data_IF_315935981053
#
_entry.id   IF_315935981053
#
_cell.length_a   1.000
_cell.length_b   1.000
_cell.length_c   1.000
_cell.angle_alpha   90.00
_cell.angle_beta   90.00
_cell.angle_gamma   90.00
#
_symmetry.space_group_name_H-M   'P 1'
#
loop_
_entity.id
_entity.type
_entity.pdbx_description
1 polymer ?
#
# COMPACT_ATOMS: atom_id res chain seq x y z
N UNK A 1 -8.09 1.73 -0.51
CA UNK A 1 -6.58 1.34 0.69
C UNK A 1 -5.89 2.44 0.66
N UNK A 2 -4.85 2.00 -0.69
CA UNK A 2 -3.90 2.66 -1.02
C UNK A 2 -3.53 4.56 -0.92
N UNK A 3 -4.65 5.29 -1.52
CA UNK A 3 -5.01 6.62 -1.60
C UNK A 3 -4.69 7.04 0.42
N UNK A 4 -5.70 6.04 0.76
CA UNK A 4 -5.79 6.36 2.13
C UNK A 4 -4.55 6.07 3.22
N UNK A 5 -3.73 5.25 2.36
CA UNK A 5 -2.27 5.08 2.99
C UNK A 5 -1.22 6.05 2.75
N UNK A 6 -1.30 6.60 2.00
CA UNK A 6 -0.62 8.18 1.42
C UNK A 6 -1.15 8.88 1.99
N UNK A 7 -2.32 9.54 1.90
CA UNK A 7 -2.68 10.15 2.88
C UNK A 7 -2.55 10.14 4.50
N UNK A 8 -2.91 9.11 5.28
CA UNK A 8 -2.10 8.81 6.37
C UNK A 8 -0.34 9.68 6.58
N UNK A 9 0.22 8.61 5.86
CA UNK A 9 1.69 9.43 5.32
C UNK A 9 1.85 10.31 5.30
N UNK A 10 1.47 11.60 4.02
CA UNK A 10 1.53 12.59 4.27
C UNK A 10 1.38 13.45 5.45
N UNK A 11 0.24 12.96 6.38
CA UNK A 11 -0.41 13.88 6.90
C UNK A 11 0.48 13.65 8.34
N UNK A 12 0.95 12.76 8.62
CA UNK A 12 1.47 12.09 10.02
C UNK A 12 3.54 11.64 9.60
N UNK A 13 4.19 12.31 8.75
CA UNK A 13 5.65 12.28 8.31
C UNK A 13 6.21 11.52 9.36
N UNK A 14 6.38 12.12 10.80
CA UNK A 14 7.15 12.08 11.82
C UNK A 14 6.40 10.37 12.35
N UNK A 15 5.34 10.45 12.72
CA UNK A 15 4.60 9.06 12.89
C UNK A 15 5.23 8.04 11.55
N UNK A 16 5.00 8.23 10.58
CA UNK A 16 5.68 7.18 9.43
C UNK A 16 7.28 6.56 9.54
N UNK A 17 7.82 8.11 9.99
CA UNK A 17 9.12 7.71 9.94
C UNK A 17 9.64 6.72 10.97
N UNK A 18 8.88 7.24 12.59
CA UNK A 18 9.40 6.04 13.38
C UNK A 18 8.84 4.70 13.28
N UNK A 19 7.32 4.27 12.51
CA UNK A 19 6.95 3.47 12.06
C UNK A 19 7.47 2.32 11.12
N UNK A 20 8.05 3.13 10.09
CA UNK A 20 8.55 1.69 9.27
C UNK A 20 10.38 2.44 8.44
N UNK A 21 11.20 3.71 8.87
CA UNK A 21 12.23 4.28 8.46
C UNK A 21 12.80 4.16 9.23
N UNK A 22 12.71 3.70 10.89
CA UNK A 22 13.67 3.22 11.78
C UNK A 22 14.27 4.62 12.13
N UNK A 23 14.00 5.70 12.41
CA UNK A 23 14.76 6.45 12.89
C UNK A 23 15.43 7.09 14.01
N UNK A 24 14.67 6.35 14.91
CA UNK A 24 15.13 6.23 16.43
C UNK A 24 16.08 5.19 16.65
N UNK A 25 17.19 5.16 16.63
CA UNK A 25 18.09 3.88 17.15
C UNK A 25 17.35 3.69 18.46
N UNK A 26 17.29 2.37 18.60
CA UNK A 26 16.91 1.15 20.15
C UNK A 26 15.59 1.76 20.09
N UNK A 27 14.86 2.21 19.63
CA UNK A 27 13.06 1.98 20.06
C UNK A 27 12.98 0.74 18.86
N UNK A 28 12.44 0.17 20.06
CA UNK A 28 11.51 -1.20 19.69
C UNK A 28 9.79 -0.95 19.83
N UNK A 29 9.31 -1.35 19.28
CA UNK A 29 7.63 -1.11 19.19
C UNK A 29 7.12 -1.94 20.29
N UNK A 30 6.00 -1.36 20.97
CA UNK A 30 5.87 -2.59 22.45
C UNK A 30 4.81 -3.47 21.20
N UNK A 31 4.43 -4.82 21.90
CA UNK A 31 3.54 -5.92 21.55
C UNK A 31 2.74 -4.92 20.55
N UNK A 32 1.76 -4.36 21.47
CA UNK A 32 0.12 -4.69 21.15
C UNK A 32 0.61 -3.23 19.60
N UNK A 33 1.60 -2.28 19.99
CA UNK A 33 1.94 -2.11 18.03
C UNK A 33 2.24 -2.83 17.28
N UNK A 34 2.69 -4.31 17.00
CA UNK A 34 2.91 -5.11 16.88
C UNK A 34 1.73 -5.41 16.27
N UNK A 35 0.83 -6.00 17.10
CA UNK A 35 -0.34 -6.37 16.85
C UNK A 35 -1.52 -5.52 16.12
N UNK A 36 -1.71 -4.06 16.42
CA UNK A 36 -2.02 -3.33 15.54
C UNK A 36 -1.71 -3.52 13.99
N UNK A 37 -0.15 -3.32 13.44
CA UNK A 37 0.43 -3.40 12.89
C UNK A 37 -0.46 -5.27 11.68
N UNK A 38 0.09 -6.37 12.53
CA UNK A 38 -0.65 -7.40 11.67
C UNK A 38 -1.74 -7.09 11.30
N UNK A 39 -3.20 -6.57 12.52
CA UNK A 39 -4.31 -6.48 12.05
C UNK A 39 -4.55 -5.53 10.52
N UNK A 40 -3.39 -4.10 10.47
CA UNK A 40 -3.88 -3.54 9.69
C UNK A 40 -3.78 -4.14 7.87
N UNK A 41 -2.72 -5.20 8.05
CA UNK A 41 -1.85 -6.14 7.00
C UNK A 41 -3.71 -7.00 6.96
N UNK A 42 -3.70 -7.81 7.70
CA UNK A 42 -5.43 -8.37 7.83
C UNK A 42 -6.01 -8.19 6.99
N UNK A 43 -6.70 -6.78 7.60
CA UNK A 43 -7.64 -6.21 6.76
C UNK A 43 -7.41 -5.93 5.21
N UNK A 44 -6.39 -5.63 4.90
CA UNK A 44 -5.74 -5.88 3.03
C UNK A 44 -5.99 -7.04 2.76
N UNK A 45 -5.62 -8.53 3.68
CA UNK A 45 -5.48 -9.31 3.10
C UNK A 45 -7.16 -9.87 2.78
N UNK A 46 -8.20 -9.26 3.89
CA UNK A 46 -9.47 -9.38 3.84
C UNK A 46 -10.10 -9.10 2.53
N UNK A 47 -9.66 -8.09 2.10
CA UNK A 47 -10.36 -7.22 0.94
C UNK A 47 -9.98 -8.01 -0.99
N UNK A 48 -8.53 -8.02 -0.48
CA UNK A 48 -7.75 -9.00 -1.76
C UNK A 48 -8.94 -10.31 -1.73
N UNK A 49 -8.66 -10.90 -0.75
CA UNK A 49 -9.25 -12.15 -0.59
C UNK A 49 -10.76 -12.25 -1.08
N UNK A 50 -11.79 -11.17 -0.58
CA UNK A 50 -12.86 -10.98 -1.09
C UNK A 50 -12.90 -10.63 -3.15
N UNK A 51 -12.20 -9.63 -3.41
CA UNK A 51 -11.96 -9.21 -4.75
C UNK A 51 -11.58 -10.35 -5.64
N UNK A 52 -10.62 -11.66 -4.68
CA UNK A 52 -11.11 -13.19 -5.55
C UNK A 52 -11.93 -14.11 -5.44
N UNK A 53 -12.75 -13.86 -4.74
CA UNK A 53 -13.68 -14.33 -4.26
C UNK A 53 -14.71 -14.16 -4.63
N UNK A 54 -15.13 -13.28 -5.25
CA UNK A 54 -16.02 -12.10 -6.19
C UNK A 54 -15.60 -12.24 -7.35
N UNK A 55 -14.45 -12.98 -7.95
CA UNK A 55 -14.06 -13.14 -9.03
C UNK A 55 -13.96 -11.31 -9.84
N UNK A 56 -13.67 -10.63 -9.34
CA UNK A 56 -12.99 -9.57 -9.74
C UNK A 56 -11.86 -9.28 -9.63
N UNK A 57 -10.49 -9.92 -9.06
CA UNK A 57 -8.88 -10.59 -9.46
C UNK A 57 -8.95 -11.98 -9.54
N UNK A 58 -8.11 -12.06 -10.67
CA UNK A 58 -7.36 -13.29 -11.11
C UNK A 58 -7.15 -14.17 -9.67
N UNK A 59 -7.28 -15.78 -10.01
CA UNK A 59 -7.15 -16.51 -8.27
C UNK A 59 -6.06 -16.65 -8.15
N UNK A 60 -5.73 -16.25 -7.20
CA UNK A 60 -3.98 -16.50 -6.78
C UNK A 60 -4.06 -16.26 -4.82
N UNK A 61 -2.58 -16.65 -4.10
CA UNK A 61 -3.07 -16.32 -2.98
C UNK A 61 -3.04 -15.07 -2.39
N UNK A 62 -4.24 -14.43 -1.70
CA UNK A 62 -4.44 -13.09 -1.33
C UNK A 62 -3.31 -12.50 -0.46
N UNK A 63 -2.43 -13.72 0.46
CA UNK A 63 -1.60 -12.68 1.25
C UNK A 63 -0.31 -12.04 0.35
N UNK A 64 0.29 -12.82 -0.62
CA UNK A 64 0.95 -12.39 -1.60
C UNK A 64 0.81 -11.22 -2.28
N UNK A 65 -0.70 -11.73 -2.63
CA UNK A 65 -0.89 -10.67 -3.24
C UNK A 65 -0.75 -8.97 -2.51
N UNK A 66 -1.71 -9.12 -1.15
CA UNK A 66 -1.93 -8.08 -0.16
C UNK A 66 -0.12 -7.36 0.06
N UNK A 67 0.62 -8.42 -0.20
CA UNK A 67 2.34 -8.00 0.35
C UNK A 67 2.82 -7.22 -1.05
N UNK A 68 2.34 -7.74 -2.11
CA UNK A 68 2.70 -6.38 -3.18
C UNK A 68 2.15 -5.65 -3.48
N UNK A 69 1.06 -5.44 -3.24
CA UNK A 69 0.37 -4.27 -3.30
C UNK A 69 0.62 -3.02 -1.75
N UNK A 70 1.06 -3.58 -0.64
CA UNK A 70 1.72 -2.93 0.21
C UNK A 70 2.77 -2.58 0.33
N UNK A 71 4.07 -3.13 -0.42
CA UNK A 71 5.48 -3.16 -0.50
C UNK A 71 5.45 -2.03 -1.80
N UNK A 72 4.70 -2.20 -2.81
CA UNK A 72 4.07 -1.00 -3.88
C UNK A 72 4.08 0.27 -3.05
N UNK A 73 2.93 0.46 -2.57
CA UNK A 73 2.65 1.36 -1.75
C UNK A 73 3.58 1.95 -1.15
N UNK A 74 4.00 1.33 -0.47
CA UNK A 74 5.29 1.28 1.14
C UNK A 74 6.37 2.15 0.56
N UNK A 75 6.88 1.47 -0.82
CA UNK A 75 8.01 2.28 -1.43
C UNK A 75 7.65 3.65 -2.31
N UNK A 76 6.90 3.76 -2.83
CA UNK A 76 6.48 4.90 -3.33
C UNK A 76 6.39 6.24 -2.26
N UNK A 77 5.70 5.92 -1.20
CA UNK A 77 5.30 6.76 0.08
C UNK A 77 6.54 7.33 0.54
N UNK A 78 7.44 6.07 0.73
CA UNK A 78 8.85 6.74 1.46
C UNK A 78 9.74 6.91 0.22
N UNK A 79 9.76 6.81 -0.93
CA UNK A 79 10.84 7.50 -2.09
C UNK A 79 10.25 9.40 -2.03
N UNK A 80 8.56 9.42 -1.55
CA UNK A 80 8.09 10.70 -1.98
C UNK A 80 8.37 11.40 -0.46
N UNK A 81 8.43 10.95 0.55
CA UNK A 81 8.77 11.14 1.84
C UNK A 81 10.37 11.91 1.98
N UNK A 82 11.03 10.95 1.32
CA UNK A 82 12.38 11.02 1.58
C UNK A 82 13.02 11.90 0.17
N UNK A 83 11.86 12.69 -0.43
CA UNK A 83 12.13 13.50 -1.53
C UNK A 83 13.09 13.17 -2.58
N UNK A 84 12.86 11.57 -2.75
CA UNK A 84 13.81 11.17 -4.03
C UNK A 84 12.65 10.30 -5.05
N UNK A 85 11.47 10.99 -4.97
CA UNK A 85 11.47 11.02 -6.23
C UNK A 85 11.47 12.08 -7.46
N UNK A 86 11.94 10.79 -8.49
CA UNK A 86 12.46 11.33 -9.53
C UNK A 86 11.81 11.72 -10.97
N UNK A 87 10.24 11.46 -10.67
CA UNK A 87 9.37 11.88 -11.10
C UNK A 87 8.60 13.28 -10.22
N UNK A 88 8.87 14.52 -10.92
CA UNK A 88 8.10 15.90 -10.02
C UNK A 88 6.35 15.44 -9.72
N UNK A 89 5.44 15.05 -10.56
CA UNK A 89 4.36 14.90 -10.04
C UNK A 89 3.84 13.22 -9.48
N UNK A 90 4.10 13.07 -7.92
CA UNK A 90 3.96 12.38 -7.00
C UNK A 90 2.74 11.81 -7.00
N UNK A 91 1.95 12.65 -7.00
CA UNK A 91 0.51 12.53 -6.90
C UNK A 91 -0.12 11.60 -8.49
N UNK A 92 0.33 12.46 -9.40
CA UNK A 92 0.24 11.33 -11.10
C UNK A 92 0.97 10.03 -10.72
N UNK A 93 2.16 10.25 -10.24
CA UNK A 93 2.69 8.78 -9.93
C UNK A 93 1.97 7.92 -9.23
N UNK A 94 1.94 8.56 -8.36
CA UNK A 94 1.12 7.21 -7.12
C UNK A 94 -0.52 6.71 -7.31
N UNK A 95 -0.76 7.55 -8.23
CA UNK A 95 -1.76 7.15 -9.00
C UNK A 95 -1.92 6.23 -10.16
N UNK A 96 -1.17 6.27 -10.90
CA UNK A 96 -0.80 5.79 -12.03
C UNK A 96 -0.33 4.27 -11.10
N UNK A 97 0.37 4.17 -10.29
CA UNK A 97 1.40 2.82 -9.46
C UNK A 97 -0.31 2.01 -9.33
N UNK A 98 -1.11 2.87 -8.47
CA UNK A 98 -2.41 2.01 -7.78
C UNK A 98 -3.00 1.50 -9.07
N UNK A 99 -3.65 2.01 -10.03
CA UNK A 99 -3.79 2.08 -11.34
C UNK A 99 -3.16 0.63 -12.08
N UNK A 100 -2.40 0.88 -12.28
CA UNK A 100 -1.05 -0.06 -12.58
C UNK A 100 -1.21 -1.90 -12.26
N UNK A 101 -0.96 -1.87 -10.54
CA UNK A 101 -1.23 -3.14 -9.70
C UNK A 101 -2.47 -3.61 -9.53
N UNK A 102 -3.80 -2.61 -9.59
CA UNK A 102 -4.66 -3.48 -9.96
C UNK A 102 -5.23 -3.99 -11.49
N UNK A 103 -4.70 -3.11 -12.49
CA UNK A 103 -5.21 -3.57 -13.42
C UNK A 103 -4.41 -5.23 -13.74
N UNK A 104 -3.56 -5.05 -13.85
CA UNK A 104 -2.27 -6.29 -13.31
C UNK A 104 -3.29 -7.65 -12.59
N UNK A 105 -4.11 -7.05 -11.57
CA UNK A 105 -4.62 -8.09 -10.61
C UNK A 105 -6.38 -8.48 -11.01
N UNK A 106 -6.87 -7.29 -12.00
CA UNK A 106 -8.42 -7.73 -12.39
C UNK A 106 -8.13 -8.79 -13.78
N UNK A 107 -9.16 -9.56 -13.55
CA UNK A 107 -9.44 -10.49 -14.48
C UNK A 107 -10.53 -9.88 -16.13
N UNK A 108 -10.97 -9.18 -15.90
CA UNK A 108 -11.01 -7.79 -16.76
C UNK A 108 -10.23 -7.00 -16.84
N UNK A 109 -9.09 -6.60 -17.39
CA UNK A 109 -7.79 -5.40 -17.48
C UNK A 109 -8.66 -4.61 -17.54
N UNK A 110 -10.12 -4.00 -18.28
CA UNK A 110 -10.66 -2.83 -19.19
C UNK A 110 -11.20 -2.10 -18.15
N UNK A 111 -12.03 -2.94 -16.96
CA UNK A 111 -12.44 -2.33 -15.33
C UNK A 111 -11.51 -1.10 -15.27
N UNK A 112 -9.76 -1.19 -14.89
CA UNK A 112 -9.28 -0.36 -14.50
C UNK A 112 -9.29 0.90 -15.19
N UNK A 113 -9.74 1.27 -16.64
CA UNK A 113 -10.00 2.54 -16.96
C UNK A 113 -10.80 3.44 -16.16
N UNK A 114 -11.79 2.89 -15.33
CA UNK A 114 -13.18 3.61 -14.19
C UNK A 114 -12.15 4.45 -12.99
N UNK A 115 -11.01 3.73 -12.89
CA UNK A 115 -9.89 3.81 -11.82
C UNK A 115 -9.09 5.09 -12.23
N UNK A 116 -9.04 5.85 -13.41
CA UNK A 116 -7.63 6.70 -14.04
C UNK A 116 -8.41 8.22 -14.31
#
# INVERSE_FOLDING_TARGET
>A
MGLAYRTFALENPETYAVMFLRVVPGFEASEDSFLAAAQSFQELRTVVQRAIDTNQFLPNNSELIAQQIWASCHGAVALELLEMSVFADTNETYNKLLVTLIRGLLRNPEESAALA
#
